data_IF_711728256767
#
_entry.id   IF_711728256767
#
_cell.length_a   1.000
_cell.length_b   1.000
_cell.length_c   1.000
_cell.angle_alpha   90.00
_cell.angle_beta   90.00
_cell.angle_gamma   90.00
#
_symmetry.space_group_name_H-M   'P 1'
#
loop_
_entity.id
_entity.type
_entity.pdbx_description
1 polymer ?
#
# COMPACT_ATOMS: atom_id res chain seq x y z
N UNK A 1 5.22 -1.18 -15.94
CA UNK A 1 4.31 -2.53 -15.43
C UNK A 1 4.27 -3.30 -17.39
N UNK A 2 4.37 -4.75 -16.45
CA UNK A 2 3.93 -5.58 -17.65
C UNK A 2 2.99 -5.27 -18.89
N UNK A 3 3.55 -5.62 -20.09
CA UNK A 3 2.29 -5.52 -21.41
C UNK A 3 1.26 -6.21 -21.31
N UNK A 4 1.37 -7.57 -21.19
CA UNK A 4 0.67 -8.60 -20.99
C UNK A 4 0.26 -9.44 -19.75
N UNK A 5 -1.06 -10.22 -18.94
CA UNK A 5 -1.10 -10.56 -18.27
C UNK A 5 -2.15 -9.97 -17.11
N UNK A 6 -2.53 -10.85 -16.24
CA UNK A 6 -3.66 -10.59 -14.99
C UNK A 6 -2.92 -10.27 -14.07
N UNK A 7 -3.10 -9.03 -13.59
CA UNK A 7 -2.92 -9.05 -11.97
C UNK A 7 -4.07 -10.33 -10.98
N UNK A 8 -3.31 -10.66 -10.44
CA UNK A 8 -4.16 -11.44 -9.25
C UNK A 8 -3.31 -11.35 -7.51
N UNK A 9 -4.43 -10.98 -7.13
CA UNK A 9 -4.56 -10.29 -5.86
C UNK A 9 -6.31 -11.14 -4.82
N UNK A 10 -5.28 -11.20 -3.68
CA UNK A 10 -6.59 -11.56 -2.55
C UNK A 10 -6.44 -10.37 -1.96
N UNK A 11 -8.29 -10.09 -1.61
CA UNK A 11 -8.95 -8.58 -1.52
C UNK A 11 -9.75 -9.36 -0.11
N UNK A 12 -9.42 -8.73 1.26
CA UNK A 12 -10.09 -9.10 2.30
C UNK A 12 -10.67 -7.19 2.83
N UNK A 13 -11.77 -7.35 2.66
CA UNK A 13 -12.41 -5.81 3.48
C UNK A 13 -13.21 -6.22 5.05
N UNK A 14 -12.58 -5.27 5.64
CA UNK A 14 -13.44 -5.32 7.25
C UNK A 14 -13.87 -4.29 7.41
N UNK A 15 -15.49 -3.72 6.75
CA UNK A 15 -16.05 -2.71 6.72
C UNK A 15 -16.57 -2.09 8.32
N UNK A 16 -15.99 -2.67 9.33
CA UNK A 16 -16.46 -2.47 10.63
C UNK A 16 -15.46 -2.00 11.35
N UNK A 17 -13.97 -2.40 10.87
CA UNK A 17 -12.76 -1.39 10.99
C UNK A 17 -12.47 -0.56 10.28
N UNK A 18 -13.09 -0.42 8.73
CA UNK A 18 -12.84 0.47 8.11
C UNK A 18 -11.39 0.47 7.36
N UNK A 19 -10.93 -0.81 7.20
CA UNK A 19 -9.94 -1.05 6.55
C UNK A 19 -10.16 -2.32 5.15
N UNK A 20 -9.50 -1.90 4.17
CA UNK A 20 -9.63 -2.84 2.92
C UNK A 20 -7.70 -3.52 2.87
N UNK A 21 -7.50 -4.88 2.81
CA UNK A 21 -5.91 -5.38 2.97
C UNK A 21 -6.48 -6.27 1.54
N UNK A 22 -5.61 -6.28 0.86
CA UNK A 22 -4.94 -6.30 -0.69
C UNK A 22 -3.39 -7.14 -0.90
N UNK A 23 -3.68 -8.35 -0.71
CA UNK A 23 -2.35 -9.26 -1.32
C UNK A 23 -2.10 -9.66 -2.45
N UNK A 24 -0.87 -8.93 -3.00
CA UNK A 24 -0.96 -8.60 -4.68
C UNK A 24 -0.29 -10.50 -4.22
N UNK A 25 -0.65 -11.06 -5.17
CA UNK A 25 0.18 -12.69 -6.08
C UNK A 25 1.21 -12.41 -7.45
N UNK A 26 0.57 -11.82 -8.00
CA UNK A 26 1.11 -11.26 -9.24
C UNK A 26 0.56 -9.66 -9.63
N UNK A 27 1.71 -9.53 -10.55
CA UNK A 27 1.39 -8.15 -11.46
C UNK A 27 0.80 -8.18 -12.77
N UNK A 28 0.21 -8.12 -13.03
CA UNK A 28 -0.28 -7.63 -14.60
C UNK A 28 -0.42 -6.54 -15.46
N UNK A 29 -0.38 -6.65 -16.76
CA UNK A 29 -0.83 -5.14 -17.84
C UNK A 29 -2.22 -4.55 -17.11
N UNK A 30 -3.23 -5.00 -16.65
CA UNK A 30 -4.32 -4.57 -16.00
C UNK A 30 -4.53 -3.91 -14.62
N UNK A 31 -2.95 -4.14 -14.18
CA UNK A 31 -2.83 -3.78 -12.73
C UNK A 31 -3.70 -2.21 -12.15
N UNK A 32 -3.40 -0.90 -13.45
CA UNK A 32 -3.78 0.24 -12.83
C UNK A 32 -5.48 0.38 -13.23
N UNK A 33 -6.18 -0.72 -13.51
CA UNK A 33 -7.49 -0.97 -13.85
C UNK A 33 -7.95 -1.51 -12.31
N UNK A 34 -7.14 -2.63 -12.10
CA UNK A 34 -7.59 -3.42 -10.97
C UNK A 34 -7.73 -2.53 -9.45
N UNK A 35 -6.55 -1.73 -9.77
CA UNK A 35 -6.59 -0.69 -8.31
C UNK A 35 -7.60 0.28 -8.14
N UNK A 36 -7.49 0.76 -9.83
CA UNK A 36 -8.79 1.78 -9.43
C UNK A 36 -10.22 1.26 -9.13
N UNK A 37 -10.50 -0.21 -9.50
CA UNK A 37 -11.47 -0.80 -9.22
C UNK A 37 -11.35 -0.85 -7.80
N UNK A 38 -10.27 -1.37 -6.96
CA UNK A 38 -10.54 -1.08 -5.66
C UNK A 38 -10.87 -0.56 -4.47
N UNK A 39 -10.43 0.83 -5.38
CA UNK A 39 -10.66 1.79 -4.39
C UNK A 39 -11.50 2.54 -4.40
N UNK A 40 -12.61 2.60 -5.51
CA UNK A 40 -13.89 2.78 -6.16
C UNK A 40 -14.98 1.38 -5.08
N UNK A 41 -14.46 0.58 -4.71
CA UNK A 41 -15.10 -0.23 -3.44
C UNK A 41 -14.58 0.16 -2.72
N UNK A 42 -13.46 0.17 -2.31
CA UNK A 42 -13.39 0.86 -0.64
C UNK A 42 -13.96 1.88 -0.58
N UNK A 43 -14.17 2.91 -1.38
CA UNK A 43 -14.58 4.25 -0.99
C UNK A 43 -16.22 3.79 -1.11
N UNK A 44 -16.66 3.21 -1.95
CA UNK A 44 -18.34 3.09 -1.66
C UNK A 44 -18.90 2.19 -0.43
N UNK A 45 -18.20 1.58 0.10
CA UNK A 45 -17.87 0.65 1.80
C UNK A 45 -17.65 1.92 2.56
N UNK A 46 -17.03 3.20 2.65
CA UNK A 46 -16.39 3.76 3.28
C UNK A 46 -15.10 3.65 4.15
N UNK A 47 -14.18 2.67 3.37
CA UNK A 47 -13.57 2.36 4.33
C UNK A 47 -12.31 3.46 4.18
N UNK A 48 -11.38 3.48 5.38
CA UNK A 48 -10.87 4.87 5.69
C UNK A 48 -9.52 4.40 5.40
N UNK A 49 -9.04 3.30 5.19
CA UNK A 49 -7.46 3.11 4.88
C UNK A 49 -7.39 1.74 3.86
N UNK A 50 -6.44 2.11 3.08
CA UNK A 50 -6.73 0.53 1.78
C UNK A 50 -4.70 0.35 2.46
N UNK A 51 -4.70 -0.89 2.23
CA UNK A 51 -3.44 -1.72 2.68
C UNK A 51 -2.86 -2.87 1.20
N UNK A 52 -2.07 -2.13 0.70
CA UNK A 52 -1.21 -3.30 -0.51
C UNK A 52 -0.10 -4.16 -0.35
N UNK A 53 -0.22 -5.19 -0.15
CA UNK A 53 1.20 -5.99 0.20
C UNK A 53 1.62 -6.33 -1.44
N UNK A 54 2.89 -6.44 -1.36
CA UNK A 54 3.53 -6.83 -2.84
C UNK A 54 4.83 -7.66 -2.43
N UNK A 55 4.59 -8.50 -2.43
CA UNK A 55 5.80 -9.61 -2.46
C UNK A 55 7.14 -8.62 -3.34
N UNK A 56 8.08 -8.56 -2.72
CA UNK A 56 9.38 -7.63 -3.52
C UNK A 56 10.32 -8.57 -4.17
N UNK A 57 9.83 -9.88 -4.96
CA UNK A 57 10.61 -10.54 -5.63
C UNK A 57 9.30 -10.42 -6.91
N UNK A 58 8.70 -9.90 -7.26
CA UNK A 58 7.76 -9.40 -8.13
C UNK A 58 8.37 -8.37 -9.09
N UNK A 59 8.51 -8.77 -10.19
CA UNK A 59 9.38 -8.12 -11.09
C UNK A 59 9.06 -6.59 -11.31
N UNK A 60 7.49 -6.90 -11.97
CA UNK A 60 6.94 -5.90 -12.00
C UNK A 60 7.43 -4.46 -10.94
N UNK A 61 7.13 -4.92 -9.28
CA UNK A 61 6.92 -4.40 -8.14
C UNK A 61 7.49 -2.80 -8.10
N UNK A 62 8.65 -2.16 -8.96
CA UNK A 62 9.40 -0.73 -8.41
C UNK A 62 7.49 -0.11 -9.86
N UNK A 63 7.51 -0.85 -10.46
CA UNK A 63 6.18 0.30 -11.46
C UNK A 63 5.43 0.01 -10.98
N UNK A 64 4.81 -1.03 -10.31
CA UNK A 64 3.72 -0.99 -9.01
C UNK A 64 3.43 -0.09 -8.44
N UNK A 65 4.51 0.11 -7.44
CA UNK A 65 4.68 1.05 -6.59
C UNK A 65 4.53 2.67 -6.39
N UNK A 66 5.37 2.74 -8.12
CA UNK A 66 5.25 4.08 -8.97
C UNK A 66 3.93 4.60 -9.21
N UNK A 67 3.05 3.54 -9.17
CA UNK A 67 1.55 3.04 -9.82
C UNK A 67 0.59 4.02 -8.64
N UNK A 68 0.64 2.79 -7.32
CA UNK A 68 0.23 3.12 -6.36
C UNK A 68 0.46 4.47 -5.72
N UNK A 69 1.83 5.26 -5.47
CA UNK A 69 1.71 6.22 -5.19
C UNK A 69 1.46 7.34 -6.20
N UNK A 70 0.99 7.20 -7.53
CA UNK A 70 0.35 7.93 -8.05
C UNK A 70 -1.22 8.34 -8.18
N UNK A 71 -1.45 6.99 -6.93
CA UNK A 71 -2.63 7.45 -6.85
C UNK A 71 -2.94 7.29 -5.08
N UNK A 72 -1.96 8.25 -4.33
CA UNK A 72 -1.92 8.85 -3.28
C UNK A 72 -1.57 7.45 -2.40
N UNK A 73 -1.23 6.58 -2.41
CA UNK A 73 -0.08 5.74 -1.77
C UNK A 73 0.87 5.77 -1.05
N UNK A 74 1.17 5.07 -0.49
CA UNK A 74 2.54 5.49 0.44
C UNK A 74 3.08 4.70 1.17
N UNK A 75 4.38 4.72 1.41
CA UNK A 75 5.18 3.61 1.97
C UNK A 75 4.35 3.36 3.66
N UNK A 76 4.05 2.06 3.96
CA UNK A 76 3.64 1.33 5.27
C UNK A 76 4.76 0.57 5.85
N UNK A 77 6.01 0.02 5.37
CA UNK A 77 6.78 -0.48 5.75
C UNK A 77 7.41 -2.09 4.72
N UNK A 78 8.39 -2.04 5.24
CA UNK A 78 9.30 -3.46 4.61
C UNK A 78 8.64 -4.58 5.37
N UNK A 79 8.29 -5.87 5.00
CA UNK A 79 7.73 -7.12 5.78
C UNK A 79 8.41 -7.94 5.58
N UNK A 80 10.10 -8.44 6.22
CA UNK A 80 10.12 -9.47 6.44
C UNK A 80 9.73 -10.57 6.77
N UNK A 81 9.81 -11.25 5.20
CA UNK A 81 9.61 -13.27 5.58
C UNK A 81 8.08 -13.29 4.78
N UNK A 82 7.39 -11.86 4.85
CA UNK A 82 5.96 -12.38 4.57
C UNK A 82 5.44 -13.01 3.69
N UNK A 83 6.13 -13.48 2.55
CA UNK A 83 5.65 -13.73 1.35
C UNK A 83 6.23 -15.43 1.49
N UNK A 84 6.79 -15.57 2.59
CA UNK A 84 8.85 -16.84 2.40
C UNK A 84 9.88 -15.81 1.45
N UNK A 85 9.39 -14.80 1.19
CA UNK A 85 10.19 -13.98 0.72
C UNK A 85 9.63 -12.56 1.73
N UNK A 86 10.54 -11.44 1.37
CA UNK A 86 10.33 -10.21 1.83
C UNK A 86 9.01 -9.26 0.96
N UNK A 87 8.31 -8.56 1.97
CA UNK A 87 7.25 -7.99 1.91
C UNK A 87 7.47 -6.49 1.41
N UNK A 88 6.71 -5.54 0.55
CA UNK A 88 6.54 -4.51 0.84
C UNK A 88 4.75 -4.13 1.49
N UNK A 89 4.54 -3.36 2.10
CA UNK A 89 3.42 -2.38 2.39
C UNK A 89 3.26 -1.48 1.89
N UNK A 90 2.16 -0.65 0.74
CA UNK A 90 1.81 -0.05 0.24
C UNK A 90 0.69 0.45 0.87
N UNK A 91 0.22 1.84 1.24
CA UNK A 91 -0.80 2.44 1.97
C UNK A 91 -1.45 3.27 1.82
N UNK A 92 -2.67 3.77 1.98
CA UNK A 92 -3.64 5.19 1.61
C UNK A 92 -4.17 5.06 2.76
N UNK A 93 -4.50 6.23 3.14
CA UNK A 93 -6.05 6.62 3.78
C UNK A 93 -6.28 7.53 3.59
N UNK A 94 -7.84 7.67 3.85
CA UNK A 94 -8.92 8.86 3.22
C UNK A 94 -9.35 9.69 4.59
N UNK A 95 -9.65 10.75 4.21
CA UNK A 95 -9.95 12.04 5.49
C UNK A 95 -9.54 11.97 6.92
N UNK A 96 -7.83 11.61 6.92
CA UNK A 96 -7.54 11.52 8.17
C UNK A 96 -6.40 12.09 8.08
N UNK A 97 -5.27 12.82 8.66
CA UNK A 97 -3.95 13.21 8.43
C UNK A 97 -3.52 11.99 9.63
N UNK A 98 -1.96 11.28 9.26
CA UNK A 98 -1.73 9.95 10.60
C UNK A 98 -1.24 10.77 11.67
N UNK A 99 -1.69 10.77 12.61
CA UNK A 99 -0.77 11.55 13.53
C UNK A 99 0.51 10.93 14.12
N UNK A 100 1.42 11.08 13.27
CA UNK A 100 2.78 11.14 13.44
C UNK A 100 3.79 11.75 14.93
N UNK A 101 3.19 12.18 15.56
CA UNK A 101 3.51 13.21 16.47
C UNK A 101 2.93 12.57 18.13
N UNK A 102 2.23 11.64 17.69
CA UNK A 102 1.92 10.77 18.39
C UNK A 102 2.68 8.98 18.93
N UNK A 103 3.36 9.05 17.65
CA UNK A 103 3.88 7.81 17.85
C UNK A 103 5.32 7.94 18.55
N UNK A 104 5.41 6.69 19.73
CA UNK A 104 7.00 7.00 20.70
C UNK A 104 7.78 5.92 20.45
N UNK A 105 8.72 6.69 19.92
CA UNK A 105 10.10 6.09 19.35
C UNK A 105 11.35 5.90 20.25
N UNK A 106 11.71 4.89 20.51
CA UNK A 106 12.71 5.09 21.07
C UNK A 106 14.49 5.00 21.01
N UNK A 107 14.53 4.13 19.62
CA UNK A 107 15.94 4.13 18.71
C UNK A 107 15.80 5.38 17.63
N UNK A 108 17.24 5.32 17.22
CA UNK A 108 17.27 6.12 15.94
C UNK A 108 16.87 5.68 14.76
N UNK A 109 17.09 4.30 14.97
CA UNK A 109 16.65 3.49 13.92
C UNK A 109 14.94 3.62 13.38
N UNK A 110 14.30 3.68 14.62
CA UNK A 110 12.88 3.86 14.37
C UNK A 110 12.72 5.09 13.56
N UNK A 111 12.96 6.22 14.90
CA UNK A 111 12.79 7.83 14.23
C UNK A 111 13.00 7.88 12.19
N UNK A 112 14.31 7.26 11.99
CA UNK A 112 14.91 7.36 10.70
C UNK A 112 13.21 6.43 9.53
N UNK A 113 12.69 5.40 10.18
CA UNK A 113 11.79 4.48 9.52
C UNK A 113 10.28 5.25 9.72
N UNK A 114 9.91 6.28 10.84
CA UNK A 114 8.97 6.80 10.78
C UNK A 114 9.49 8.38 9.48
N UNK A 115 10.23 8.82 9.52
CA UNK A 115 10.57 10.26 8.75
C UNK A 115 10.88 9.68 7.44
N UNK A 116 11.04 8.04 6.97
CA UNK A 116 10.89 7.59 5.58
C UNK A 116 9.09 7.66 5.20
N UNK A 117 8.24 7.16 6.05
CA UNK A 117 7.08 6.67 5.73
C UNK A 117 6.13 7.99 6.01
N UNK A 118 6.69 8.83 6.99
CA UNK A 118 5.98 10.69 6.79
C UNK A 118 6.64 11.69 5.63
N UNK A 119 7.58 11.69 5.05
CA UNK A 119 8.09 12.11 3.99
C UNK A 119 7.71 11.37 2.85
N UNK A 120 7.69 9.83 2.36
CA UNK A 120 6.71 9.59 1.52
C UNK A 120 5.26 9.79 1.51
N UNK A 121 4.35 9.71 2.88
CA UNK A 121 3.09 10.47 2.87
C UNK A 121 2.97 11.73 2.29
N UNK A 122 4.04 12.63 2.69
CA UNK A 122 3.44 14.11 2.03
C UNK A 122 3.81 14.46 0.92
N UNK A 123 4.53 13.23 0.67
CA UNK A 123 4.71 13.86 -1.13
C UNK A 123 3.15 13.02 -1.87
N UNK A 124 2.96 12.29 -1.54
CA UNK A 124 1.60 11.36 -2.26
C UNK A 124 0.12 11.56 -1.55
N UNK A 125 0.04 12.13 -0.63
CA UNK A 125 -0.91 12.72 0.15
C UNK A 125 -2.37 13.50 -0.94
N UNK A 126 -1.66 13.81 -1.89
CA UNK A 126 -2.81 14.74 -3.14
C UNK A 126 -3.23 13.56 -4.12
#
# INVERSE_FOLDING_TARGET
LPREGETRGQEKIFDFAGVARITIENIGADFAVYVSALEKLAQAKGIQAMQVYLPLSEPANGGAVALLQKHGFFLGGVLPRWFDGDGLLMQKVWNTCPNFAAVQLYTDRAKKILDLVKTDWERWKH
#
